data_IF_402481450737
#
_entry.id   IF_402481450737
#
_cell.length_a   1.000
_cell.length_b   1.000
_cell.length_c   1.000
_cell.angle_alpha   90.00
_cell.angle_beta   90.00
_cell.angle_gamma   90.00
#
_symmetry.space_group_name_H-M   'P 1'
#
loop_
_entity.id
_entity.type
_entity.pdbx_description
1 polymer ?
#
# COMPACT_ATOMS: atom_id res chain seq x y z
N UNK A 1 -45.13 -42.74 -3.07
CA UNK A 1 -46.24 -41.97 -3.20
C UNK A 1 -45.35 -40.78 -3.28
N UNK A 2 -46.19 -39.79 -4.71
CA UNK A 2 -45.05 -37.88 -4.30
C UNK A 2 -45.86 -37.41 -3.78
N UNK A 3 -45.05 -36.09 -3.40
CA UNK A 3 -45.58 -34.88 -3.28
C UNK A 3 -44.55 -34.07 -2.32
N UNK A 4 -43.62 -33.31 -2.85
CA UNK A 4 -44.02 -32.26 -3.94
C UNK A 4 -43.52 -30.79 -2.88
N UNK A 5 -43.10 -30.10 -2.65
CA UNK A 5 -42.70 -28.48 -2.38
C UNK A 5 -41.71 -28.15 -2.55
N UNK A 6 -42.40 -27.76 -3.93
CA UNK A 6 -41.49 -26.85 -5.11
C UNK A 6 -41.76 -25.63 -3.83
N UNK A 7 -41.27 -24.91 -3.52
CA UNK A 7 -40.96 -23.74 -3.09
C UNK A 7 -40.24 -22.61 -4.13
N UNK A 8 -41.20 -22.23 -5.06
CA UNK A 8 -40.51 -21.18 -5.91
C UNK A 8 -39.85 -20.09 -5.11
N UNK A 9 -38.66 -19.86 -5.34
CA UNK A 9 -37.67 -18.76 -5.15
C UNK A 9 -37.70 -17.68 -6.47
N UNK A 10 -38.44 -16.99 -6.51
CA UNK A 10 -38.82 -16.05 -7.97
C UNK A 10 -39.39 -15.16 -7.76
N UNK A 11 -39.00 -14.00 -7.05
CA UNK A 11 -39.77 -12.97 -6.70
C UNK A 11 -39.13 -11.72 -6.06
N UNK A 12 -37.67 -12.28 -5.53
CA UNK A 12 -36.70 -10.64 -5.14
C UNK A 12 -35.11 -10.87 -6.05
N UNK A 13 -34.96 -11.80 -6.90
CA UNK A 13 -33.97 -11.79 -8.21
C UNK A 13 -33.93 -10.93 -8.97
N UNK A 14 -35.37 -10.48 -9.38
CA UNK A 14 -34.89 -9.55 -10.78
C UNK A 14 -34.62 -8.06 -10.40
N UNK A 15 -34.77 -7.68 -9.41
CA UNK A 15 -34.78 -6.47 -8.75
C UNK A 15 -32.91 -6.04 -8.72
N UNK A 16 -32.57 -7.15 -8.20
CA UNK A 16 -31.27 -7.43 -8.13
C UNK A 16 -30.60 -7.18 -9.21
N UNK A 17 -30.96 -8.11 -10.69
CA UNK A 17 -30.47 -7.89 -11.50
C UNK A 17 -30.18 -6.63 -12.02
N UNK A 18 -31.26 -6.27 -11.86
CA UNK A 18 -31.30 -4.75 -12.80
C UNK A 18 -30.31 -3.60 -12.32
N UNK A 19 -30.13 -4.00 -11.04
CA UNK A 19 -28.90 -2.84 -9.74
C UNK A 19 -27.59 -3.64 -10.21
N UNK A 20 -27.40 -4.68 -10.97
CA UNK A 20 -26.18 -5.37 -11.54
C UNK A 20 -25.87 -4.15 -12.99
N UNK A 21 -26.10 -4.45 -13.62
CA UNK A 21 -26.58 -3.90 -15.03
C UNK A 21 -26.38 -2.46 -14.97
N UNK A 22 -26.37 -1.33 -13.66
CA UNK A 22 -26.24 0.14 -13.61
C UNK A 22 -25.40 0.42 -13.81
N UNK A 23 -25.22 1.20 -14.83
CA UNK A 23 -23.88 1.66 -15.68
C UNK A 23 -22.82 2.45 -15.00
N UNK A 24 -23.92 3.39 -13.89
CA UNK A 24 -22.85 4.30 -12.30
C UNK A 24 -22.06 3.68 -11.93
N UNK A 25 -22.20 2.04 -11.51
CA UNK A 25 -22.15 1.01 -10.95
C UNK A 25 -20.30 0.81 -11.04
N UNK A 26 -20.81 0.60 -12.45
CA UNK A 26 -19.66 -0.40 -13.00
C UNK A 26 -18.33 1.24 -13.81
N UNK A 27 -18.81 2.18 -13.77
CA UNK A 27 -18.04 3.41 -13.81
C UNK A 27 -17.60 3.49 -12.57
N UNK A 28 -18.09 3.22 -11.00
CA UNK A 28 -17.78 3.52 -9.85
C UNK A 28 -16.49 2.13 -9.50
N UNK A 29 -16.83 0.83 -10.09
CA UNK A 29 -15.82 0.13 -10.07
C UNK A 29 -14.36 0.02 -10.81
N UNK A 30 -14.59 0.62 -12.14
CA UNK A 30 -13.47 0.96 -12.61
C UNK A 30 -12.67 1.76 -12.36
N UNK A 31 -13.21 2.92 -11.71
CA UNK A 31 -12.64 4.07 -10.95
C UNK A 31 -11.79 3.52 -10.07
N UNK A 32 -12.46 2.81 -8.84
CA UNK A 32 -12.17 2.02 -7.93
C UNK A 32 -10.71 1.26 -8.34
N UNK A 33 -10.60 0.11 -9.27
CA UNK A 33 -9.96 -0.61 -9.78
C UNK A 33 -8.39 0.40 -10.27
N UNK A 34 -8.30 1.56 -11.14
CA UNK A 34 -7.91 2.40 -11.72
C UNK A 34 -6.63 2.77 -10.20
N UNK A 35 -7.31 3.43 -8.67
CA UNK A 35 -7.12 4.01 -8.14
C UNK A 35 -6.38 2.97 -7.19
N UNK A 36 -6.65 1.70 -7.52
CA UNK A 36 -5.88 0.46 -6.30
C UNK A 36 -4.78 0.04 -7.34
N UNK A 37 -4.64 0.13 -8.63
CA UNK A 37 -3.69 0.17 -9.50
C UNK A 37 -2.31 1.39 -9.68
N UNK A 38 -2.89 2.65 -9.22
CA UNK A 38 -2.16 3.41 -9.41
C UNK A 38 -1.31 3.55 -7.47
N UNK A 39 -2.23 3.38 -7.03
CA UNK A 39 -1.39 2.89 -5.44
C UNK A 39 -0.46 1.84 -5.44
N UNK A 40 -0.81 0.79 -5.98
CA UNK A 40 -0.11 -0.30 -6.17
C UNK A 40 1.80 0.21 -6.58
N UNK A 41 1.22 0.92 -8.08
CA UNK A 41 2.54 1.49 -8.89
C UNK A 41 2.92 2.15 -8.40
N UNK A 42 2.24 3.24 -7.48
CA UNK A 42 3.71 4.14 -6.95
C UNK A 42 4.62 4.01 -5.68
N UNK A 43 3.53 2.51 -4.56
CA UNK A 43 4.33 1.95 -4.18
C UNK A 43 5.23 0.88 -4.39
N UNK A 44 5.44 0.23 -5.09
CA UNK A 44 6.29 -0.09 -6.32
C UNK A 44 7.55 0.18 -6.70
N UNK A 45 7.04 1.77 -7.60
CA UNK A 45 8.11 2.71 -6.96
C UNK A 45 9.02 3.20 -6.46
N UNK A 46 8.32 3.46 -5.20
CA UNK A 46 8.53 4.04 -3.76
C UNK A 46 9.70 3.08 -3.35
N UNK A 47 9.53 1.64 -3.07
CA UNK A 47 10.10 0.64 -2.39
C UNK A 47 11.41 0.49 -3.97
N UNK A 48 11.33 1.23 -4.84
CA UNK A 48 12.53 0.67 -6.04
C UNK A 48 13.60 1.85 -5.53
N UNK A 49 12.84 3.17 -5.23
CA UNK A 49 13.61 4.67 -4.60
C UNK A 49 14.21 3.60 -3.51
N UNK A 50 13.64 2.40 -2.79
CA UNK A 50 14.96 2.55 -1.62
C UNK A 50 13.71 2.72 0.01
N UNK A 51 12.26 3.24 -0.52
CA UNK A 51 11.60 3.84 0.70
C UNK A 51 11.28 2.24 1.55
N UNK A 52 11.11 2.26 2.47
CA UNK A 52 11.15 1.04 3.59
C UNK A 52 11.87 0.62 4.10
N UNK A 53 13.54 0.99 3.68
CA UNK A 53 14.21 0.41 4.70
C UNK A 53 15.26 1.15 5.22
N UNK A 54 16.37 1.08 5.88
CA UNK A 54 17.41 2.01 6.49
C UNK A 54 18.92 1.32 5.76
N UNK A 55 19.22 2.41 5.08
CA UNK A 55 20.77 1.92 4.44
C UNK A 55 21.54 2.64 5.31
N UNK A 56 23.21 2.54 5.55
CA UNK A 56 23.69 3.15 6.05
C UNK A 56 24.78 3.54 4.31
N UNK A 57 25.00 4.96 4.38
CA UNK A 57 25.45 5.57 3.52
C UNK A 57 26.75 6.47 3.70
N UNK A 58 27.73 6.45 2.75
CA UNK A 58 28.84 7.42 3.39
C UNK A 58 28.85 9.05 3.18
N UNK A 59 29.35 10.10 3.77
CA UNK A 59 29.22 10.87 4.13
C UNK A 59 28.52 12.02 2.77
N UNK A 60 30.06 11.48 2.01
CA UNK A 60 29.60 11.87 0.15
C UNK A 60 28.32 11.61 -0.74
N UNK A 61 27.65 10.76 0.13
CA UNK A 61 26.58 10.15 -0.71
C UNK A 61 25.39 10.57 0.14
N UNK A 62 25.49 11.77 1.14
CA UNK A 62 24.63 12.23 1.88
C UNK A 62 23.40 13.23 1.32
N UNK A 63 24.27 13.69 0.58
CA UNK A 63 23.23 15.30 0.35
C UNK A 63 22.67 14.47 -1.59
N UNK A 64 23.23 13.65 -2.02
CA UNK A 64 23.00 13.47 -2.91
C UNK A 64 21.06 12.52 -2.63
N UNK A 65 21.56 11.88 -1.54
CA UNK A 65 20.08 11.27 -0.70
C UNK A 65 19.27 11.57 -0.43
N UNK A 66 19.73 13.01 0.43
CA UNK A 66 18.47 13.80 0.90
C UNK A 66 17.96 14.96 0.06
N UNK A 67 18.71 15.49 -0.95
CA UNK A 67 18.04 16.49 -2.08
C UNK A 67 17.23 15.23 -3.00
N UNK A 68 17.64 14.32 -3.10
CA UNK A 68 17.33 13.42 -4.46
C UNK A 68 15.84 13.66 -4.81
N UNK A 69 15.34 12.21 -4.60
CA UNK A 69 13.88 11.89 -5.59
C UNK A 69 13.00 11.77 -4.08
N UNK A 70 13.09 11.28 -3.47
CA UNK A 70 12.21 11.52 -2.11
C UNK A 70 11.74 12.51 -1.14
N UNK A 71 10.56 12.90 -1.35
CA UNK A 71 9.79 14.24 -0.59
C UNK A 71 10.41 13.99 1.16
N UNK A 72 9.84 13.02 1.42
CA UNK A 72 10.67 12.65 3.26
C UNK A 72 11.88 11.58 3.66
N UNK A 73 12.71 12.13 3.73
CA UNK A 73 14.36 11.36 4.58
C UNK A 73 14.20 11.77 5.60
N UNK A 74 14.22 10.83 6.50
CA UNK A 74 14.69 10.58 7.98
C UNK A 74 16.35 10.00 8.23
N UNK A 75 17.04 11.05 8.59
CA UNK A 75 18.63 10.53 8.83
C UNK A 75 18.62 10.19 10.30
N UNK A 76 19.51 9.13 10.64
CA UNK A 76 20.43 9.03 12.03
C UNK A 76 22.18 9.26 11.60
N UNK A 77 22.48 10.14 12.23
CA UNK A 77 23.77 10.39 12.35
C UNK A 77 24.17 9.63 13.21
N UNK A 78 25.17 8.67 13.61
CA UNK A 78 25.40 7.48 14.67
C UNK A 78 26.96 7.69 15.22
N UNK A 79 27.49 7.02 15.98
CA UNK A 79 28.82 6.38 16.31
C UNK A 79 28.58 5.37 16.48
N UNK A 80 29.53 3.86 15.92
CA UNK A 80 29.79 2.67 16.31
C UNK A 80 29.76 2.26 18.19
N UNK A 81 30.58 3.39 18.57
CA UNK A 81 30.75 3.15 20.09
C UNK A 81 29.66 3.36 20.81
N UNK A 82 28.35 3.82 20.25
CA UNK A 82 27.57 4.28 20.92
C UNK A 82 26.46 3.09 20.87
N UNK A 83 26.09 2.56 22.22
CA UNK A 83 25.21 1.64 21.83
C UNK A 83 23.61 1.79 22.20
N UNK A 84 23.86 3.45 22.17
CA UNK A 84 21.80 4.23 21.97
C UNK A 84 21.67 3.91 20.82
N UNK A 85 22.51 4.09 19.79
CA UNK A 85 22.89 4.40 18.78
C UNK A 85 22.03 2.83 17.77
N UNK A 86 22.90 1.86 18.47
CA UNK A 86 22.20 0.53 18.19
C UNK A 86 20.66 0.24 18.07
N UNK A 87 20.20 0.36 19.55
CA UNK A 87 18.71 0.46 19.80
C UNK A 87 18.09 1.52 18.61
N UNK A 88 18.53 2.73 18.49
CA UNK A 88 17.87 3.89 17.52
C UNK A 88 17.70 3.11 16.04
N UNK A 89 18.79 2.59 15.52
CA UNK A 89 18.77 1.66 14.38
C UNK A 89 17.97 0.41 14.27
N UNK A 90 17.66 -0.16 15.16
CA UNK A 90 16.51 -1.35 15.58
C UNK A 90 15.28 -0.50 15.19
N UNK A 91 15.24 0.10 15.88
CA UNK A 91 13.64 0.95 15.59
C UNK A 91 13.37 1.27 14.53
N UNK A 92 14.25 1.92 14.03
CA UNK A 92 14.49 2.89 12.63
C UNK A 92 13.77 2.03 11.62
N UNK A 93 14.70 0.30 11.74
CA UNK A 93 14.09 -0.35 10.49
C UNK A 93 12.98 -1.24 10.91
N UNK A 94 12.53 -1.29 12.09
CA UNK A 94 10.74 -1.96 12.31
C UNK A 94 9.86 -0.49 11.24
N UNK A 95 10.32 0.30 12.09
CA UNK A 95 9.11 1.83 11.51
C UNK A 95 9.50 1.54 10.12
N UNK A 96 10.50 1.92 9.47
CA UNK A 96 10.69 2.02 7.97
C UNK A 96 9.96 1.15 7.06
N UNK A 97 9.86 -0.50 7.46
CA UNK A 97 9.33 -1.51 6.71
C UNK A 97 7.39 -0.77 6.48
N UNK A 98 6.92 -0.17 7.40
CA UNK A 98 5.23 0.44 7.42
C UNK A 98 5.49 2.07 6.78
N UNK A 99 6.69 2.44 5.96
CA UNK A 99 6.52 3.54 5.78
C UNK A 99 7.11 3.39 3.96
N UNK A 100 6.25 3.01 3.37
CA UNK A 100 7.20 2.76 1.91
C UNK A 100 5.77 3.86 0.74
N UNK A 101 5.34 5.56 1.92
CA UNK A 101 5.23 6.16 0.74
C UNK A 101 5.80 7.47 0.49
#
# INVERSE_FOLDING_TARGET
>A
LNNGDDGEDDGEDSDYDDLLDDPALDELRDLRLEQMKQAHMKKVEDIARGHGQVRTIAQDEFLPECTGTSEYVAVHFFHKEFQRCEIMDHHLKEIAVKHTE
#
